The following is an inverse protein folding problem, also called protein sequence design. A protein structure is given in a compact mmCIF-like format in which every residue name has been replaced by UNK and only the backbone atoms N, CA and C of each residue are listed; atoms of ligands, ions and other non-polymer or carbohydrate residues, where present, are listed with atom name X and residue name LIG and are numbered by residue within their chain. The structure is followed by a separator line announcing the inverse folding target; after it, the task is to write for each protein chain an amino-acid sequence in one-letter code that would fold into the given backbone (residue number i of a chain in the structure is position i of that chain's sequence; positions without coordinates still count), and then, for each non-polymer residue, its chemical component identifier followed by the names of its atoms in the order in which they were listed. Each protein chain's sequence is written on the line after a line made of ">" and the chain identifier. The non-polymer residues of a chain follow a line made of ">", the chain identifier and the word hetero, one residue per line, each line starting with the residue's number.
data_IF_716636791760
#
_entry.id   IF_716636791760
#
_cell.length_a   1.000
_cell.length_b   1.000
_cell.length_c   1.000
_cell.angle_alpha   90.00
_cell.angle_beta   90.00
_cell.angle_gamma   90.00
#
_symmetry.space_group_name_H-M   'P 1'
#
loop_
_entity.id
_entity.type
_entity.pdbx_description
1 polymer ?
#
# COMPACT_ATOMS: atom_id res chain seq x y z
N UNK A 1 -0.29 -21.25 -12.12
CA UNK A 1 -0.53 -20.80 -11.38
C UNK A 1 0.27 -19.92 -10.05
N UNK A 2 0.72 -18.83 -9.55
CA UNK A 2 1.35 -18.61 -8.33
C UNK A 2 0.56 -18.74 -7.62
N UNK A 3 1.04 -19.00 -6.18
CA UNK A 3 0.45 -18.86 -4.83
C UNK A 3 0.56 -17.33 -4.24
N UNK A 4 -1.00 -17.01 -3.97
CA UNK A 4 -0.57 -15.53 -2.80
C UNK A 4 -0.02 -15.59 -2.32
N UNK A 5 0.45 -14.49 -1.16
CA UNK A 5 0.84 -14.56 0.03
C UNK A 5 0.03 -15.30 1.25
N UNK A 6 -1.28 -14.55 0.96
CA UNK A 6 -2.47 -15.86 1.88
C UNK A 6 -2.09 -16.97 2.41
N UNK A 7 -2.11 -17.64 1.17
CA UNK A 7 -1.96 -19.13 0.83
C UNK A 7 -0.32 -19.53 1.40
N UNK A 8 0.57 -18.77 1.06
CA UNK A 8 1.81 -19.41 1.43
C UNK A 8 1.99 -19.14 3.30
N UNK A 9 1.22 -18.18 3.20
CA UNK A 9 1.48 -17.86 4.98
C UNK A 9 0.66 -19.24 5.25
N UNK A 10 -0.73 -19.15 5.55
CA UNK A 10 -1.54 -20.76 5.82
C UNK A 10 -0.41 -21.26 5.23
N UNK A 11 0.37 -22.36 4.17
CA UNK A 11 0.71 -23.29 4.24
C UNK A 11 2.01 -23.32 4.87
N UNK A 12 2.68 -22.26 5.36
CA UNK A 12 4.06 -22.37 6.68
C UNK A 12 3.24 -22.60 7.92
N UNK A 13 1.91 -22.03 8.67
CA UNK A 13 1.39 -22.05 9.57
C UNK A 13 1.16 -23.67 9.46
N UNK A 14 0.57 -24.40 8.23
CA UNK A 14 0.22 -26.24 8.21
C UNK A 14 1.41 -26.75 8.50
N UNK A 15 2.49 -26.53 7.56
CA UNK A 15 3.98 -27.06 7.38
C UNK A 15 4.74 -26.92 9.38
N UNK A 16 4.59 -26.34 9.71
CA UNK A 16 4.67 -26.14 10.84
C UNK A 16 4.88 -27.10 11.81
N UNK A 17 3.15 -27.96 11.73
CA UNK A 17 2.72 -28.89 12.91
C UNK A 17 3.57 -29.74 12.73
N UNK A 18 4.44 -30.28 11.66
CA UNK A 18 5.30 -31.92 11.29
C UNK A 18 6.64 -31.43 11.95
N UNK A 19 6.81 -30.14 12.27
CA UNK A 19 8.53 -30.30 13.03
C UNK A 19 8.55 -29.88 14.34
N UNK A 20 10.34 -30.36 14.40
CA UNK A 20 10.29 -29.90 16.00
C UNK A 20 10.35 -29.03 16.70
N UNK A 21 10.03 -28.25 17.86
CA UNK A 21 9.57 -27.41 18.19
C UNK A 21 10.56 -25.90 17.99
N UNK A 22 11.71 -25.97 18.14
CA UNK A 22 12.12 -25.17 17.54
C UNK A 22 12.55 -24.85 15.96
N UNK A 23 12.14 -25.59 15.01
CA UNK A 23 11.95 -25.44 13.60
C UNK A 23 10.51 -24.85 13.42
N UNK A 24 9.20 -25.27 14.14
CA UNK A 24 7.87 -24.75 14.00
C UNK A 24 7.97 -23.61 14.60
N UNK A 25 8.75 -23.02 15.36
CA UNK A 25 8.59 -21.75 15.98
C UNK A 25 9.20 -20.87 15.25
N UNK A 26 10.20 -21.05 14.55
CA UNK A 26 10.79 -20.29 13.39
C UNK A 26 9.92 -20.01 12.15
N UNK A 27 9.26 -21.20 11.73
CA UNK A 27 8.24 -21.26 10.55
C UNK A 27 6.95 -20.37 11.35
N UNK A 28 6.68 -20.25 11.91
CA UNK A 28 5.40 -19.45 12.35
C UNK A 28 6.18 -18.04 12.52
N UNK A 29 6.66 -17.84 13.30
CA UNK A 29 7.22 -16.46 12.99
C UNK A 29 7.65 -15.87 11.86
N UNK A 30 8.08 -16.29 10.59
CA UNK A 30 8.40 -16.19 9.55
C UNK A 30 7.22 -16.02 8.97
N UNK A 31 6.01 -16.64 8.87
CA UNK A 31 4.58 -16.79 8.45
C UNK A 31 3.96 -15.32 8.86
N UNK A 32 4.57 -15.39 10.48
CA UNK A 32 3.31 -13.94 10.64
C UNK A 32 4.65 -12.77 10.80
N UNK A 33 5.56 -12.54 9.97
CA UNK A 33 6.45 -11.66 9.63
C UNK A 33 5.66 -11.16 8.02
N UNK A 34 5.25 -12.46 7.63
CA UNK A 34 5.27 -12.39 6.02
C UNK A 34 3.53 -11.56 5.89
N UNK A 35 2.74 -11.84 7.54
CA UNK A 35 1.44 -11.53 7.41
C UNK A 35 1.83 -9.90 7.80
N UNK A 36 2.28 -9.44 8.59
CA UNK A 36 2.50 -7.97 8.74
C UNK A 36 2.89 -7.67 7.61
N UNK A 37 3.93 -7.96 6.91
CA UNK A 37 4.73 -7.44 5.73
C UNK A 37 3.53 -7.04 4.65
N UNK A 38 2.53 -8.27 4.64
CA UNK A 38 1.41 -8.24 3.34
C UNK A 38 0.18 -7.09 3.91
N UNK A 39 -0.04 -7.37 5.64
CA UNK A 39 -1.17 -5.79 5.53
C UNK A 39 -0.56 -4.65 5.46
N UNK A 40 0.95 -4.45 5.96
CA UNK A 40 1.37 -2.83 5.79
C UNK A 40 1.63 -2.88 4.00
N UNK A 41 1.76 -3.63 3.67
CA UNK A 41 2.01 -3.48 1.98
C UNK A 41 0.47 -2.97 1.45
N UNK A 42 -0.61 -3.25 1.74
CA UNK A 42 -2.07 -3.17 1.27
C UNK A 42 -2.26 -1.78 1.69
N UNK A 43 -2.16 -1.75 3.17
CA UNK A 43 -2.46 -0.26 3.22
C UNK A 43 -1.37 0.32 2.68
N UNK A 44 -0.35 0.66 2.36
CA UNK A 44 0.32 1.53 1.74
C UNK A 44 0.19 1.23 -0.05
N UNK A 45 -0.70 0.55 -0.31
CA UNK A 45 -1.34 0.59 -1.61
C UNK A 45 -2.43 1.44 -1.55
N UNK A 46 -3.01 0.91 -0.37
CA UNK A 46 -4.75 2.09 -0.53
C UNK A 46 -4.43 3.56 -0.36
N UNK A 47 -3.59 3.60 0.83
CA UNK A 47 -3.01 4.93 0.91
C UNK A 47 -2.44 5.59 -0.63
N UNK A 48 -1.63 5.54 -0.88
CA UNK A 48 -1.47 5.70 -2.37
C UNK A 48 -2.53 5.95 -3.30
N UNK A 49 -3.42 5.05 -3.10
CA UNK A 49 -4.54 5.00 -4.42
C UNK A 49 -5.90 5.99 -3.59
N UNK A 50 -5.74 5.93 -2.35
CA UNK A 50 -6.70 7.41 -2.20
C UNK A 50 -5.80 8.41 -2.59
N UNK A 51 -4.76 8.62 -1.98
CA UNK A 51 -3.53 9.95 -2.56
C UNK A 51 -3.92 10.11 -4.21
N UNK A 52 -3.68 9.66 -5.33
CA UNK A 52 -3.99 9.53 -6.47
C UNK A 52 -5.11 10.13 -7.18
N UNK A 53 -6.41 9.48 -6.15
CA UNK A 53 -7.51 9.91 -6.33
C UNK A 53 -7.95 11.01 -6.14
N UNK A 54 -7.32 11.84 -4.71
CA UNK A 54 -7.11 13.10 -4.43
C UNK A 54 -6.64 14.22 -5.36
N UNK A 55 -5.74 13.74 -5.85
CA UNK A 55 -4.67 14.71 -6.65
C UNK A 55 -5.62 14.60 -8.06
N UNK A 56 -6.31 13.94 -8.38
CA UNK A 56 -7.01 13.38 -10.05
C UNK A 56 -8.55 14.84 -9.37
N UNK A 57 -8.92 14.22 -8.52
CA UNK A 57 -9.80 15.23 -7.71
C UNK A 57 -9.75 16.71 -8.02
N UNK A 58 -8.64 16.95 -7.10
CA UNK A 58 -8.07 18.35 -7.15
C UNK A 58 -7.37 18.94 -8.79
N UNK A 59 -7.14 18.33 -9.40
CA UNK A 59 -6.70 18.42 -10.90
C UNK A 59 -8.20 18.81 -11.54
N UNK A 60 -9.13 17.74 -11.48
CA UNK A 60 -10.51 18.48 -12.44
C UNK A 60 -11.45 19.09 -11.58
N UNK A 61 -11.40 19.62 -10.45
CA UNK A 61 -11.99 21.06 -9.47
C UNK A 61 -11.57 22.18 -9.70
N UNK A 62 -10.04 22.25 -10.05
CA UNK A 62 -9.22 23.29 -10.25
C UNK A 62 -8.97 23.85 -11.99
N UNK A 63 -9.62 22.72 -12.54
CA UNK A 63 -9.48 22.96 -14.18
C UNK A 63 -7.96 22.96 -14.40
N UNK A 64 -6.94 22.23 -13.77
CA UNK A 64 -5.45 22.15 -13.86
C UNK A 64 -5.44 22.06 -15.25
N UNK A 65 -4.50 22.83 -16.32
CA UNK A 65 -4.31 21.89 -17.07
C UNK A 65 -3.51 21.05 -17.35
N UNK A 66 -3.54 20.21 -19.00
CA UNK A 66 -2.41 18.45 -18.79
C UNK A 66 -1.14 18.79 -18.82
N UNK A 67 -0.43 18.06 -18.59
CA UNK A 67 1.14 18.15 -18.35
C UNK A 67 1.31 19.48 -17.35
N UNK A 68 0.69 20.22 -16.50
CA UNK A 68 1.15 20.74 -15.51
C UNK A 68 0.67 20.27 -14.08
N UNK A 69 1.94 20.19 -13.18
CA UNK A 69 2.35 19.84 -11.91
C UNK A 69 1.05 20.51 -10.99
N UNK A 70 0.56 19.75 -10.11
CA UNK A 70 -1.00 20.03 -9.31
C UNK A 70 -0.19 20.58 -8.39
N UNK A 71 0.70 20.65 -7.66
CA UNK A 71 1.06 20.51 -6.76
C UNK A 71 1.48 22.83 -7.14
N UNK A 72 2.18 22.78 -8.03
CA UNK A 72 2.40 24.31 -8.93
C UNK A 72 1.53 24.94 -9.15
N UNK A 73 0.17 24.36 -9.87
CA UNK A 73 -0.92 24.84 -10.38
C UNK A 73 -1.81 25.42 -9.21
N UNK A 74 -1.86 24.53 -7.78
CA UNK A 74 -2.70 25.34 -6.93
C UNK A 74 -1.69 26.26 -6.19
N UNK A 75 -0.40 26.28 -6.29
CA UNK A 75 -0.08 27.12 -5.61
C UNK A 75 0.06 29.07 -6.53
N UNK A 76 -0.26 28.39 -7.67
CA UNK A 76 -0.78 29.68 -8.54
C UNK A 76 -2.05 30.30 -8.58
N UNK A 77 -2.68 29.75 -8.52
CA UNK A 77 -4.51 30.03 -8.07
C UNK A 77 -4.56 30.57 -6.65
N UNK A 78 -3.76 29.88 -5.51
CA UNK A 78 -3.26 30.68 -4.11
C UNK A 78 -2.83 32.28 -3.88
N UNK A 79 -2.06 32.21 -5.40
CA UNK A 79 -0.82 33.17 -5.25
C UNK A 79 -1.90 34.44 -5.58
N UNK A 80 -2.59 34.14 -6.83
CA UNK A 80 -3.37 34.82 -7.81
C UNK A 80 -4.74 35.59 -7.12
N UNK A 81 -4.91 35.02 -5.79
CA UNK A 81 -6.40 35.44 -5.15
C UNK A 81 -6.02 35.69 -4.18
N UNK A 82 -4.47 36.11 -3.56
CA UNK A 82 -4.36 37.08 -2.61
C UNK A 82 -4.25 38.70 -2.18
N UNK A 83 -4.97 39.64 -3.72
CA UNK A 83 -5.09 40.49 -4.17
C UNK A 83 -6.65 41.27 -3.58
#
# INVERSE_FOLDING_TARGET
>A
MHKTAQQLIREAYEAANGLPPASAALLKELASRLDISMAATSQACDERSAAINTLIATCVNSECPEGVDVQEWVKRIYGENKI
#
